data_IF_257110091640
#
_entry.id   IF_257110091640
#
_cell.length_a   1.000
_cell.length_b   1.000
_cell.length_c   1.000
_cell.angle_alpha   90.00
_cell.angle_beta   90.00
_cell.angle_gamma   90.00
#
_symmetry.space_group_name_H-M   'P 1'
#
loop_
_entity.id
_entity.type
_entity.pdbx_description
1 polymer ?
#
# COMPACT_ATOMS: atom_id res chain seq x y z
N UNK A 1 -5.39 12.41 -1.42
CA UNK A 1 -3.67 12.82 -1.00
C UNK A 1 -3.17 10.97 -1.39
N UNK A 2 -3.88 9.45 -1.26
CA UNK A 2 -3.35 8.78 -1.52
C UNK A 2 -2.87 8.18 -2.96
N UNK A 3 -3.97 8.41 -3.44
CA UNK A 3 -3.24 8.97 -5.09
C UNK A 3 -1.96 9.28 -5.00
N UNK A 4 -1.70 10.64 -5.07
CA UNK A 4 -1.07 11.31 -4.91
C UNK A 4 0.78 10.64 -4.51
N UNK A 5 0.53 10.08 -3.16
CA UNK A 5 1.23 9.11 -2.66
C UNK A 5 2.01 8.05 -3.45
N UNK A 6 0.62 7.29 -4.00
CA UNK A 6 1.41 6.16 -4.65
C UNK A 6 1.83 6.18 -6.19
N UNK A 7 1.43 7.52 -6.75
CA UNK A 7 2.25 8.34 -7.75
C UNK A 7 3.82 8.30 -7.45
N UNK A 8 4.05 9.24 -6.51
CA UNK A 8 5.17 9.97 -5.87
C UNK A 8 6.10 8.46 -5.66
N UNK A 9 5.54 7.41 -5.20
CA UNK A 9 6.43 5.89 -4.61
C UNK A 9 6.35 5.17 -6.51
N UNK A 10 5.28 5.57 -7.11
CA UNK A 10 5.61 5.17 -8.40
C UNK A 10 6.54 5.88 -9.26
N UNK A 11 6.49 7.24 -9.23
CA UNK A 11 7.81 8.07 -9.78
C UNK A 11 9.44 7.74 -9.44
N UNK A 12 9.24 7.58 -7.77
CA UNK A 12 10.69 6.68 -7.51
C UNK A 12 11.23 5.19 -7.81
N UNK A 13 10.15 4.80 -8.21
CA UNK A 13 10.13 2.89 -8.78
C UNK A 13 11.19 3.26 -10.10
N UNK A 14 10.01 4.18 -11.01
CA UNK A 14 10.80 4.04 -12.50
C UNK A 14 12.21 4.78 -12.29
N UNK A 15 12.54 5.37 -11.48
CA UNK A 15 13.98 6.00 -11.10
C UNK A 15 15.05 5.18 -10.79
N UNK A 16 14.26 3.67 -10.39
CA UNK A 16 15.07 3.14 -8.85
C UNK A 16 16.55 2.65 -9.66
N UNK A 17 16.52 3.36 -10.37
CA UNK A 17 18.18 3.00 -11.15
C UNK A 17 19.33 4.08 -10.79
N UNK A 18 18.42 5.26 -11.08
CA UNK A 18 19.49 6.78 -10.78
C UNK A 18 19.55 6.34 -9.42
N UNK A 19 18.16 6.29 -8.46
CA UNK A 19 17.92 6.43 -6.92
C UNK A 19 19.24 5.22 -6.17
N UNK A 20 20.13 4.26 -6.90
CA UNK A 20 21.05 3.28 -7.06
C UNK A 20 20.58 2.20 -5.49
N UNK A 21 18.69 2.34 -6.02
CA UNK A 21 18.03 1.27 -4.72
C UNK A 21 18.44 -0.30 -4.44
N UNK A 22 18.89 -0.27 -3.49
CA UNK A 22 18.96 -1.95 -2.93
C UNK A 22 17.69 -3.15 -3.07
N UNK A 23 17.12 -4.53 -3.03
CA UNK A 23 16.61 -4.94 -3.48
C UNK A 23 15.72 -4.96 -2.20
N UNK A 24 16.06 -4.51 -1.09
CA UNK A 24 15.20 -4.41 -0.12
C UNK A 24 14.27 -3.25 0.37
N UNK A 25 14.90 -1.59 -0.83
CA UNK A 25 14.11 -0.51 -0.62
C UNK A 25 13.81 -0.63 -2.10
N UNK A 26 13.63 -1.64 -3.09
CA UNK A 26 12.79 -1.60 -4.46
C UNK A 26 11.82 -2.04 -3.41
N UNK A 27 11.25 -3.69 -2.97
CA UNK A 27 10.63 -3.85 -2.67
C UNK A 27 9.86 -3.05 -1.50
N UNK A 28 10.24 -2.37 -0.53
CA UNK A 28 9.40 -1.47 0.51
C UNK A 28 8.66 -0.57 -0.33
N UNK A 29 9.88 -0.09 -1.82
CA UNK A 29 9.03 1.00 -2.30
C UNK A 29 7.31 0.96 -2.99
N UNK A 30 7.70 -0.66 -3.47
CA UNK A 30 6.48 -1.48 -4.35
C UNK A 30 5.56 -1.57 -3.03
N UNK A 31 5.66 -2.10 -1.14
CA UNK A 31 4.91 -2.02 -0.33
C UNK A 31 4.05 -0.77 -0.52
N UNK A 32 5.02 0.31 -0.54
CA UNK A 32 4.25 1.69 -0.34
C UNK A 32 3.44 1.64 -1.10
N UNK A 33 3.62 1.59 -2.42
CA UNK A 33 2.58 1.87 -3.82
C UNK A 33 1.26 0.79 -3.20
N UNK A 34 1.34 -0.50 -3.33
CA UNK A 34 0.27 -1.30 -2.68
C UNK A 34 -0.52 -0.47 -1.53
N UNK A 35 0.18 -0.29 -0.54
CA UNK A 35 -0.58 0.43 0.60
C UNK A 35 -1.39 1.70 -0.16
N UNK A 36 -1.02 2.36 -0.45
CA UNK A 36 -1.12 3.41 -0.68
C UNK A 36 -2.55 3.87 -1.54
N UNK A 37 -2.17 2.26 -2.84
CA UNK A 37 -3.12 2.70 -3.91
C UNK A 37 -4.63 1.53 -2.90
N UNK A 38 -4.56 0.84 -2.37
CA UNK A 38 -5.70 0.02 -1.33
C UNK A 38 -6.14 0.93 -0.24
N UNK A 39 -5.84 2.11 0.25
CA UNK A 39 -6.22 3.32 0.74
C UNK A 39 -6.77 3.73 -0.24
N UNK A 40 -6.20 4.56 -0.95
CA UNK A 40 -6.87 4.80 -1.93
C UNK A 40 -8.54 3.97 -2.83
N UNK A 41 -8.32 3.18 -2.84
CA UNK A 41 -9.56 2.43 -3.61
C UNK A 41 -10.45 2.23 -2.39
N UNK A 42 -9.79 2.13 -1.59
CA UNK A 42 -11.01 2.04 0.26
C UNK A 42 -11.95 3.48 -0.04
N UNK A 43 -11.12 4.24 0.00
CA UNK A 43 -11.85 5.61 0.02
C UNK A 43 -12.36 5.66 -1.23
N UNK A 44 -12.14 5.76 -2.21
CA UNK A 44 -12.88 5.65 -3.48
C UNK A 44 -14.40 4.80 -3.23
N UNK A 45 -14.19 3.59 -2.64
CA UNK A 45 -15.07 3.00 -2.48
C UNK A 45 -16.35 3.57 -1.64
N UNK A 46 -15.90 3.72 -0.46
CA UNK A 46 -16.92 4.49 0.51
C UNK A 46 -17.32 6.04 0.05
N UNK A 47 -16.57 6.60 -0.92
CA UNK A 47 -17.11 7.79 -1.26
C UNK A 47 -18.20 7.40 -2.45
N UNK A 48 -17.71 6.46 -3.79
CA UNK A 48 -18.96 5.84 -4.52
C UNK A 48 -20.19 5.12 -3.79
N UNK A 49 -20.17 4.76 -2.77
CA UNK A 49 -21.00 3.90 -1.86
C UNK A 49 -22.18 5.21 -1.39
N UNK A 50 -21.43 6.46 -0.69
CA UNK A 50 -22.04 7.14 -0.14
C UNK A 50 -23.16 8.16 -1.91
N UNK A 51 -22.39 8.09 -2.82
CA UNK A 51 -22.78 8.79 -3.75
C UNK A 51 -24.09 8.01 -4.34
N UNK A 52 -24.38 6.44 -4.56
CA UNK A 52 -25.22 5.39 -4.66
C UNK A 52 -26.46 5.09 -3.79
N UNK A 53 -25.36 5.40 -2.72
CA UNK A 53 -26.55 4.87 -1.66
C UNK A 53 -27.85 5.62 -1.10
N UNK A 54 -29.48 5.17 -0.71
CA UNK A 54 -29.76 6.38 -0.19
C UNK A 54 -29.75 7.06 0.95
N UNK A 55 -29.84 8.42 1.42
CA UNK A 55 -29.82 8.89 2.52
C UNK A 55 -29.93 8.16 3.70
N UNK A 56 -30.84 7.74 3.95
CA UNK A 56 -30.86 6.79 4.99
C UNK A 56 -29.81 5.70 5.73
N UNK A 57 -28.99 4.95 4.19
CA UNK A 57 -28.31 4.15 4.42
C UNK A 57 -26.26 4.81 4.28
N UNK A 58 -26.74 6.01 4.15
CA UNK A 58 -25.62 7.08 3.95
C UNK A 58 -24.48 6.86 5.03
N UNK A 59 -25.03 6.85 6.08
CA UNK A 59 -24.33 6.30 7.47
C UNK A 59 -23.19 5.06 7.03
N UNK A 60 -23.77 3.94 6.58
CA UNK A 60 -23.34 2.82 6.39
C UNK A 60 -21.77 2.67 5.56
N UNK A 61 -21.86 3.37 4.74
CA UNK A 61 -20.78 3.62 3.81
C UNK A 61 -19.52 4.10 4.65
N UNK A 62 -19.49 4.60 6.38
CA UNK A 62 -18.17 4.51 7.29
C UNK A 62 -17.97 3.25 7.46
N UNK A 63 -18.70 2.44 7.39
CA UNK A 63 -18.18 0.76 7.69
C UNK A 63 -17.43 0.33 6.89
N UNK A 64 -17.01 0.76 5.89
CA UNK A 64 -15.96 0.65 4.57
C UNK A 64 -14.89 0.75 5.05
N UNK A 65 -15.05 1.58 6.01
CA UNK A 65 -13.33 2.04 6.22
C UNK A 65 -13.20 1.01 7.35
N UNK A 66 -13.67 0.02 8.11
CA UNK A 66 -12.73 -1.26 8.45
C UNK A 66 -12.77 -1.67 7.62
N UNK A 67 -12.66 -1.77 6.43
CA UNK A 67 -11.90 -2.76 5.60
C UNK A 67 -10.70 -2.40 5.48
N UNK A 68 -9.88 -1.12 6.14
CA UNK A 68 -8.76 -0.44 5.88
C UNK A 68 -7.64 -1.68 6.78
N UNK A 69 -8.84 -1.89 7.89
CA UNK A 69 -7.54 -2.98 9.10
C UNK A 69 -7.06 -4.29 8.34
N UNK A 70 -8.34 -4.87 7.54
CA UNK A 70 -7.71 -6.39 7.05
C UNK A 70 -6.85 -6.01 6.28
N UNK A 71 -6.74 -4.92 5.28
CA UNK A 71 -6.08 -4.63 3.94
C UNK A 71 -4.64 -4.17 4.75
N UNK A 72 -4.71 -3.74 5.64
CA UNK A 72 -3.06 -3.05 6.60
C UNK A 72 -2.90 -4.44 6.92
N UNK A 73 -3.07 -5.26 7.23
CA UNK A 73 -3.08 -6.37 8.02
C UNK A 73 -2.49 -7.45 6.83
N UNK A 74 -3.31 -7.57 5.71
CA UNK A 74 -2.99 -8.55 4.84
C UNK A 74 -1.42 -7.85 4.05
N UNK A 75 -1.25 -6.77 3.66
CA UNK A 75 -0.15 -6.11 3.40
C UNK A 75 0.81 -6.22 3.83
N UNK A 76 1.08 -5.69 5.13
CA UNK A 76 2.11 -6.01 6.06
C UNK A 76 2.78 -7.51 6.55
N UNK A 77 1.65 -8.40 6.66
CA UNK A 77 1.86 -10.05 6.26
C UNK A 77 2.70 -10.00 5.16
N UNK A 78 2.24 -9.89 3.84
CA UNK A 78 2.75 -9.98 2.60
C UNK A 78 4.17 -9.86 2.40
N UNK A 79 4.37 -8.55 2.55
CA UNK A 79 5.55 -7.28 2.15
C UNK A 79 6.46 -7.71 3.50
N UNK A 80 6.02 -7.49 4.62
CA UNK A 80 7.01 -7.43 6.18
C UNK A 80 7.17 -9.26 6.03
N UNK A 81 6.97 -10.47 5.54
CA UNK A 81 7.30 -11.73 5.36
C UNK A 81 8.86 -11.70 4.23
N UNK A 82 8.47 -10.62 3.21
CA UNK A 82 9.08 -10.52 1.94
C UNK A 82 10.47 -10.13 2.67
N UNK A 83 10.50 -8.98 3.05
CA UNK A 83 10.98 -8.10 3.55
C UNK A 83 12.13 -8.62 4.53
N UNK A 84 11.47 -9.49 5.56
CA UNK A 84 12.10 -10.07 6.93
C UNK A 84 12.90 -11.20 6.33
N UNK A 85 13.12 -11.94 5.31
CA UNK A 85 13.45 -12.85 3.98
C UNK A 85 14.84 -12.01 3.90
N UNK A 86 14.41 -11.07 2.90
CA UNK A 86 15.79 -10.20 2.22
C UNK A 86 16.41 -9.14 3.24
N UNK A 87 15.88 -8.71 4.31
CA UNK A 87 16.72 -8.70 5.39
C UNK A 87 17.91 -9.88 5.83
N UNK A 88 17.05 -11.07 6.29
CA UNK A 88 18.69 -11.97 6.30
C UNK A 88 19.47 -12.47 4.95
N UNK A 89 19.05 -12.50 4.16
CA UNK A 89 19.90 -12.23 3.34
C UNK A 89 20.85 -11.15 2.98
N UNK A 90 20.55 -10.03 2.54
CA UNK A 90 21.67 -8.95 2.72
C UNK A 90 22.29 -8.97 4.20
N UNK A 91 22.05 -9.42 5.05
CA UNK A 91 22.51 -9.43 6.72
C UNK A 91 23.51 -10.52 6.80
N UNK A 92 23.25 -11.45 5.73
CA UNK A 92 24.48 -12.52 5.81
C UNK A 92 25.50 -12.10 4.59
N UNK A 93 26.51 -11.11 4.93
CA UNK A 93 27.46 -11.48 3.79
C UNK A 93 28.18 -12.21 3.73
N UNK A 94 28.55 -13.25 2.85
CA UNK A 94 29.61 -13.76 2.84
C UNK A 94 29.13 -15.59 3.21
N UNK A 95 29.00 -16.63 2.04
CA UNK A 95 29.35 -17.83 2.09
C UNK A 95 30.09 -17.48 0.43
#
# INVERSE_FOLDING_TARGET
VYFLLAALYWNAWRHRESLALNGLERLLTVSSIVDALGLAAIGLIACLASLVLPSAWSGFSGYLYFLIAPWKTLNGMYFGRKARTLRKLVAAPNL
#
